data_IF_446513314154
#
_entry.id   IF_446513314154
#
_cell.length_a   1.000
_cell.length_b   1.000
_cell.length_c   1.000
_cell.angle_alpha   90.00
_cell.angle_beta   90.00
_cell.angle_gamma   90.00
#
_symmetry.space_group_name_H-M   'P 1'
#
loop_
_entity.id
_entity.type
_entity.pdbx_description
1 polymer ?
#
# COMPACT_ATOMS: atom_id res chain seq x y z
N UNK A 1 5.60 -12.53 13.11
CA UNK A 1 6.97 -12.29 13.06
C UNK A 1 7.32 -11.28 14.60
N UNK A 2 8.62 -11.36 14.55
CA UNK A 2 8.96 -10.62 16.07
C UNK A 2 9.33 -9.11 14.87
N UNK A 3 9.17 -8.06 15.72
CA UNK A 3 9.99 -6.20 15.24
C UNK A 3 10.69 -6.87 14.04
N UNK A 4 11.84 -7.36 14.45
CA UNK A 4 12.98 -6.94 13.55
C UNK A 4 12.87 -8.52 11.98
N UNK A 5 12.11 -9.31 12.55
CA UNK A 5 11.49 -10.55 11.05
C UNK A 5 10.61 -8.85 10.07
N UNK A 6 9.57 -8.22 10.91
CA UNK A 6 8.42 -7.89 10.21
C UNK A 6 9.14 -6.48 9.33
N UNK A 7 10.35 -5.87 10.11
CA UNK A 7 11.33 -4.88 9.60
C UNK A 7 12.23 -5.07 8.24
N UNK A 8 12.78 -6.49 8.49
CA UNK A 8 13.42 -7.11 7.18
C UNK A 8 12.52 -7.67 6.09
N UNK A 9 11.51 -7.82 6.19
CA UNK A 9 10.03 -7.76 5.40
C UNK A 9 9.84 -6.56 4.65
N UNK A 10 9.56 -5.81 5.35
CA UNK A 10 9.35 -4.59 4.93
C UNK A 10 10.34 -4.13 4.00
N UNK A 11 11.43 -4.10 4.34
CA UNK A 11 12.77 -3.75 3.35
C UNK A 11 12.58 -4.41 2.44
N UNK A 12 12.59 -6.10 2.28
CA UNK A 12 12.59 -6.87 1.01
C UNK A 12 11.65 -6.28 0.19
N UNK A 13 10.38 -6.47 0.69
CA UNK A 13 8.92 -5.89 0.00
C UNK A 13 8.68 -4.54 -0.30
N UNK A 14 9.92 -2.94 0.10
CA UNK A 14 10.17 -2.03 0.01
C UNK A 14 10.93 -1.56 -1.30
N UNK A 15 12.12 -2.85 -1.23
CA UNK A 15 13.09 -3.18 -2.39
C UNK A 15 12.87 -3.43 -3.70
N UNK A 16 11.37 -3.86 -3.61
CA UNK A 16 10.54 -4.44 -5.01
C UNK A 16 9.42 -3.62 -5.08
N UNK A 17 10.39 -2.87 -6.93
CA UNK A 17 9.11 -1.68 -7.53
C UNK A 17 7.56 -2.87 -7.57
N UNK A 18 6.56 -1.95 -7.30
CA UNK A 18 5.11 -2.32 -7.47
C UNK A 18 4.45 -0.76 -7.88
N UNK A 19 4.62 -0.21 -8.57
CA UNK A 19 3.99 1.29 -9.25
C UNK A 19 2.45 0.71 -9.97
N UNK A 20 1.49 1.23 -9.45
CA UNK A 20 0.11 0.53 -9.76
C UNK A 20 0.06 -0.24 -11.89
N UNK A 21 -0.41 -1.32 -12.06
CA UNK A 21 0.07 -1.71 -13.22
C UNK A 21 1.24 -2.23 -13.61
N UNK A 22 2.36 -2.45 -12.67
CA UNK A 22 3.57 -2.71 -12.83
C UNK A 22 3.97 -3.62 -11.49
N UNK A 23 3.34 -4.85 -11.29
CA UNK A 23 3.31 -5.33 -10.08
C UNK A 23 4.07 -6.70 -10.26
N UNK A 24 4.62 -7.16 -11.11
CA UNK A 24 5.61 -8.44 -11.37
C UNK A 24 6.52 -8.92 -10.19
N UNK A 25 7.33 -7.79 -9.71
CA UNK A 25 8.43 -8.51 -8.69
C UNK A 25 7.76 -8.73 -7.25
N UNK A 26 6.59 -7.94 -6.81
CA UNK A 26 6.01 -8.19 -6.08
C UNK A 26 5.27 -9.57 -6.20
N UNK A 27 4.23 -9.26 -7.14
CA UNK A 27 3.72 -11.16 -7.70
C UNK A 27 4.61 -12.36 -6.90
N UNK A 28 5.96 -12.34 -7.73
CA UNK A 28 7.05 -13.51 -7.79
C UNK A 28 6.81 -13.87 -6.42
N UNK A 29 7.40 -12.19 -5.56
CA UNK A 29 7.88 -12.42 -4.28
C UNK A 29 6.60 -13.23 -3.48
N UNK A 30 5.54 -12.40 -3.41
CA UNK A 30 4.29 -12.96 -2.63
C UNK A 30 3.69 -14.39 -2.96
N UNK A 31 3.88 -15.05 -4.33
CA UNK A 31 3.40 -16.47 -4.62
C UNK A 31 4.42 -17.36 -4.15
N UNK A 32 5.67 -16.31 -4.44
CA UNK A 32 6.97 -18.19 -3.35
C UNK A 32 6.63 -17.78 -2.07
N UNK A 33 6.81 -16.74 -1.44
CA UNK A 33 6.14 -16.89 0.30
C UNK A 33 4.77 -17.73 0.77
N UNK A 34 3.70 -17.51 -0.03
CA UNK A 34 2.73 -18.05 0.01
C UNK A 34 2.60 -19.70 -0.07
N UNK A 35 3.31 -20.04 -0.90
CA UNK A 35 3.39 -21.25 -1.22
C UNK A 35 3.77 -22.81 -0.05
N UNK A 36 4.25 -21.75 0.85
CA UNK A 36 4.83 -22.88 1.82
C UNK A 36 3.21 -22.43 2.93
N UNK A 37 2.50 -22.31 2.79
CA UNK A 37 1.51 -22.20 3.01
C UNK A 37 -0.11 -22.17 3.15
N UNK A 38 0.16 -22.63 1.67
CA UNK A 38 -0.39 -23.41 0.43
C UNK A 38 -0.38 -23.44 -0.96
N UNK A 39 -1.38 -23.25 -1.95
CA UNK A 39 -1.43 -22.87 -3.21
C UNK A 39 -2.33 -21.57 -4.12
N UNK A 40 -1.18 -20.94 -3.71
CA UNK A 40 -1.87 -19.22 -4.40
C UNK A 40 -2.05 -19.38 -5.64
N UNK A 41 -3.32 -18.32 -6.29
CA UNK A 41 -3.64 -18.30 -7.37
C UNK A 41 -3.42 -16.60 -7.69
N UNK A 42 -3.39 -16.53 -9.30
CA UNK A 42 -3.16 -15.43 -9.53
C UNK A 42 -4.72 -15.05 -10.14
N UNK A 43 -5.98 -13.63 -9.92
CA UNK A 43 -7.08 -13.67 -10.44
C UNK A 43 -6.66 -12.86 -11.66
N UNK A 44 -7.40 -12.86 -12.58
CA UNK A 44 -8.01 -12.27 -14.17
C UNK A 44 -7.39 -10.64 -13.85
N UNK A 45 -7.30 -9.88 -12.34
CA UNK A 45 -7.29 -8.84 -12.13
C UNK A 45 -5.62 -8.70 -11.63
N UNK A 46 -5.50 -9.75 -11.51
CA UNK A 46 -3.65 -9.96 -10.90
C UNK A 46 -3.68 -9.59 -9.51
N UNK A 47 -4.65 -10.08 -8.39
CA UNK A 47 -4.74 -10.39 -6.84
C UNK A 47 -4.19 -11.46 -7.25
N UNK A 48 -3.24 -11.30 -5.93
CA UNK A 48 -2.82 -12.93 -5.72
C UNK A 48 -3.71 -13.19 -4.16
N UNK A 49 -4.49 -14.71 -4.20
CA UNK A 49 -5.30 -15.43 -3.29
C UNK A 49 -4.72 -16.50 -2.96
N UNK A 50 -4.48 -16.59 -1.64
CA UNK A 50 -4.57 -17.31 -0.56
C UNK A 50 -5.76 -18.18 -0.13
N UNK A 51 -6.41 -19.50 -0.80
CA UNK A 51 -7.64 -19.69 0.15
C UNK A 51 -6.92 -20.52 1.19
N UNK A 52 -7.76 -20.58 2.08
CA UNK A 52 -7.40 -21.34 3.32
C UNK A 52 -8.62 -21.90 3.88
N UNK A 53 -9.01 -23.25 4.01
CA UNK A 53 -10.38 -23.94 4.06
C UNK A 53 -10.46 -23.91 5.31
N UNK A 54 -11.85 -23.29 5.97
CA UNK A 54 -12.18 -23.57 7.01
C UNK A 54 -12.46 -25.25 7.98
N UNK A 55 -12.38 -25.53 9.39
CA UNK A 55 -12.86 -26.19 9.81
C UNK A 55 -14.60 -26.62 10.32
N UNK A 56 -15.53 -25.20 9.95
CA UNK A 56 -16.39 -25.52 10.28
C UNK A 56 -17.28 -24.85 8.73
N UNK A 57 -18.41 -25.28 8.46
CA UNK A 57 -19.28 -24.70 7.56
C UNK A 57 -19.81 -23.24 8.05
N UNK A 58 -19.87 -22.40 6.94
CA UNK A 58 -20.40 -20.73 7.25
C UNK A 58 -19.94 -19.91 6.07
N UNK A 59 -20.38 -18.66 6.00
CA UNK A 59 -19.42 -17.72 4.93
C UNK A 59 -17.95 -17.81 4.97
N UNK A 60 -18.14 -17.38 3.70
CA UNK A 60 -16.15 -17.33 3.57
C UNK A 60 -16.01 -15.84 3.88
N UNK A 61 -14.48 -15.85 4.47
CA UNK A 61 -13.99 -14.36 4.83
C UNK A 61 -12.87 -14.00 4.38
N UNK A 62 -12.88 -12.68 3.85
CA UNK A 62 -12.04 -12.60 3.42
C UNK A 62 -10.96 -11.11 4.18
N UNK A 63 -9.62 -11.18 3.90
CA UNK A 63 -8.87 -10.26 4.18
C UNK A 63 -7.90 -9.74 3.15
N UNK A 64 -7.82 -8.40 2.49
CA UNK A 64 -7.36 -7.88 1.66
C UNK A 64 -6.15 -6.97 1.99
N UNK A 65 -4.87 -6.91 1.46
CA UNK A 65 -3.94 -6.20 1.63
C UNK A 65 -3.25 -5.48 0.22
N UNK A 66 -3.26 -4.26 -0.48
CA UNK A 66 -2.93 -3.69 -1.38
C UNK A 66 -1.40 -3.67 -1.68
N UNK A 67 -1.21 -4.26 -3.01
CA UNK A 67 0.56 -4.97 -3.34
C UNK A 67 1.21 -3.95 -3.82
N UNK A 68 0.17 -2.96 -4.93
CA UNK A 68 0.84 -1.74 -5.21
C UNK A 68 1.26 -0.67 -4.69
N UNK A 69 2.02 0.79 -5.30
CA UNK A 69 2.78 1.55 -4.09
C UNK A 69 2.37 2.40 -5.83
N UNK A 70 1.95 3.65 -4.43
CA UNK A 70 2.08 5.53 -5.26
C UNK A 70 3.52 5.37 -6.64
N UNK A 71 2.90 6.33 -7.49
CA UNK A 71 3.87 6.38 -8.42
C UNK A 71 4.05 7.56 -9.50
N UNK A 72 5.05 8.09 -10.25
CA UNK A 72 4.62 8.50 -11.40
C UNK A 72 4.72 7.91 -12.90
N UNK A 73 4.04 8.72 -13.90
CA UNK A 73 4.14 7.79 -14.99
C UNK A 73 4.65 9.23 -16.24
N UNK A 74 5.21 8.18 -17.08
CA UNK A 74 5.68 9.13 -18.42
C UNK A 74 4.86 9.79 -19.50
N UNK A 75 4.71 10.89 -19.39
CA UNK A 75 3.54 11.34 -20.19
C UNK A 75 4.21 12.24 -21.72
N UNK A 76 5.03 11.97 -21.76
CA UNK A 76 6.10 12.50 -22.88
C UNK A 76 7.24 12.68 -22.82
N UNK A 77 7.86 12.16 -24.31
CA UNK A 77 9.20 11.92 -24.23
C UNK A 77 9.57 13.04 -24.91
N UNK A 78 10.78 13.67 -24.49
CA UNK A 78 11.40 14.89 -25.00
C UNK A 78 13.11 14.83 -25.22
N UNK A 79 13.24 16.07 -26.06
CA UNK A 79 14.54 15.43 -26.30
C UNK A 79 15.97 15.72 -25.70
N UNK A 80 17.07 15.05 -25.85
CA UNK A 80 17.76 15.09 -24.85
C UNK A 80 17.85 13.72 -23.52
N UNK A 81 16.74 13.15 -23.85
CA UNK A 81 16.48 11.99 -22.55
C UNK A 81 15.43 12.71 -21.83
N UNK A 82 14.79 14.09 -22.09
CA UNK A 82 14.04 14.41 -20.64
C UNK A 82 12.70 13.56 -20.93
N UNK A 83 12.00 13.33 -19.64
CA UNK A 83 10.68 12.97 -20.02
C UNK A 83 9.87 13.64 -19.06
N UNK A 84 8.64 14.13 -19.52
CA UNK A 84 7.54 14.60 -18.71
C UNK A 84 6.87 13.87 -18.25
N UNK A 85 6.63 13.75 -16.95
CA UNK A 85 6.06 12.89 -15.94
C UNK A 85 4.62 13.54 -15.46
N UNK A 86 3.39 12.48 -14.83
CA UNK A 86 2.52 13.28 -13.91
C UNK A 86 2.03 11.96 -12.96
N UNK A 87 1.70 12.20 -12.14
CA UNK A 87 1.32 11.53 -11.07
C UNK A 87 0.27 9.96 -11.32
N UNK A 88 0.81 8.89 -10.58
CA UNK A 88 -0.01 7.92 -10.43
C UNK A 88 -0.59 7.65 -9.10
N UNK A 89 -1.32 7.16 -8.65
CA UNK A 89 -2.15 7.45 -7.37
C UNK A 89 -1.93 8.64 -6.78
N UNK A 90 -2.05 9.13 -5.68
CA UNK A 90 -1.55 10.09 -4.67
C UNK A 90 -0.76 10.94 -4.92
N UNK A 91 0.38 10.55 -5.44
CA UNK A 91 1.54 10.86 -5.45
C UNK A 91 1.82 12.14 -5.52
N UNK A 92 2.52 13.11 -4.84
CA UNK A 92 3.01 14.37 -5.10
C UNK A 92 4.55 14.44 -5.06
N UNK A 93 5.14 15.33 -6.31
CA UNK A 93 6.50 15.48 -6.00
C UNK A 93 7.40 16.19 -5.52
N UNK A 94 6.74 17.07 -4.90
CA UNK A 94 7.67 17.45 -3.74
C UNK A 94 8.04 16.95 -2.72
N UNK A 95 6.98 15.41 -2.18
CA UNK A 95 7.15 14.74 -1.05
C UNK A 95 8.55 14.10 -1.85
N UNK A 96 8.32 13.81 -2.87
CA UNK A 96 9.69 12.85 -3.01
C UNK A 96 10.98 13.58 -3.48
N UNK A 97 10.90 15.14 -3.65
CA UNK A 97 12.12 15.58 -3.84
C UNK A 97 12.50 15.52 -4.79
N UNK A 98 13.46 16.28 -5.39
CA UNK A 98 14.98 15.99 -6.56
C UNK A 98 15.55 14.84 -5.95
N UNK A 99 15.64 13.70 -6.91
CA UNK A 99 16.78 13.13 -6.74
C UNK A 99 16.98 11.96 -8.19
N UNK A 100 17.37 10.99 -7.13
CA UNK A 100 17.41 9.48 -8.69
C UNK A 100 16.26 8.91 -8.43
N UNK A 101 15.86 8.02 -9.69
CA UNK A 101 14.19 7.62 -9.67
C UNK A 101 14.60 6.48 -10.53
N UNK A 102 14.10 4.98 -10.40
CA UNK A 102 13.80 4.06 -11.98
C UNK A 102 12.84 4.36 -12.11
N UNK A 103 12.93 4.19 -13.78
CA UNK A 103 11.97 4.13 -14.96
C UNK A 103 11.69 2.83 -15.34
N UNK A 104 10.35 2.56 -15.18
CA UNK A 104 10.54 0.80 -15.44
C UNK A 104 10.34 0.61 -17.23
N UNK A 105 10.86 0.83 -17.90
CA UNK A 105 10.85 0.37 -19.24
C UNK A 105 10.57 -0.73 -19.47
N UNK A 106 9.34 -1.13 -20.76
CA UNK A 106 9.55 -2.43 -20.73
C UNK A 106 10.53 -3.48 -21.01
N UNK A 107 11.64 -3.58 -20.93
CA UNK A 107 12.90 -4.12 -21.50
C UNK A 107 13.80 -3.68 -20.67
N UNK A 108 14.04 -2.73 -19.95
CA UNK A 108 14.95 -2.39 -19.36
C UNK A 108 14.74 -1.72 -18.02
N UNK A 109 14.70 -1.39 -16.77
CA UNK A 109 14.91 -0.02 -15.88
C UNK A 109 16.05 0.41 -16.36
N UNK A 110 15.58 1.94 -16.47
CA UNK A 110 17.05 3.03 -16.77
C UNK A 110 16.86 4.09 -15.81
N UNK A 111 17.55 4.49 -15.15
CA UNK A 111 18.06 5.43 -13.79
C UNK A 111 17.99 7.12 -14.40
N UNK A 112 16.82 7.40 -13.67
CA UNK A 112 16.61 8.91 -14.21
C UNK A 112 16.69 9.62 -12.92
N UNK A 113 16.96 11.27 -12.94
CA UNK A 113 16.82 12.01 -11.95
C UNK A 113 15.30 13.52 -12.01
N UNK A 114 14.54 12.87 -10.96
CA UNK A 114 13.46 13.85 -11.13
C UNK A 114 13.56 14.91 -10.60
N UNK A 115 13.58 16.11 -11.22
CA UNK A 115 14.19 17.63 -11.54
C UNK A 115 13.17 18.36 -11.19
N UNK A 116 13.48 19.82 -10.77
CA UNK A 116 12.46 20.83 -10.71
C UNK A 116 13.01 22.24 -11.45
N UNK A 117 14.59 22.12 -11.75
CA UNK A 117 15.16 23.23 -12.08
C UNK A 117 15.66 24.15 -11.70
N UNK A 118 16.32 24.84 -12.09
CA UNK A 118 17.55 25.76 -11.34
C UNK A 118 17.27 26.60 -10.17
N UNK A 119 17.38 26.69 -9.67
CA UNK A 119 17.45 27.65 -8.18
C UNK A 119 17.77 28.65 -8.10
N UNK A 120 18.83 28.98 -9.05
CA UNK A 120 19.64 30.47 -9.27
C UNK A 120 19.13 30.85 -10.25
N UNK A 121 17.72 31.27 -10.51
CA UNK A 121 16.96 32.21 -11.59
C UNK A 121 17.14 33.64 -11.48
N UNK A 122 17.14 34.68 -12.55
CA UNK A 122 16.69 35.89 -12.29
C UNK A 122 15.45 36.21 -11.68
N UNK A 123 15.53 37.51 -10.97
CA UNK A 123 14.45 38.38 -9.94
C UNK A 123 13.35 38.28 -11.04
N UNK A 124 13.31 38.51 -12.14
CA UNK A 124 11.79 38.48 -13.23
C UNK A 124 11.50 36.79 -13.83
N UNK A 125 12.33 35.88 -12.83
CA UNK A 125 11.43 34.78 -14.05
C UNK A 125 10.53 34.15 -13.41
N UNK A 126 9.21 34.16 -14.04
CA UNK A 126 8.41 33.36 -13.51
C UNK A 126 8.51 31.63 -13.26
N UNK A 127 9.50 31.41 -13.23
CA UNK A 127 9.99 30.02 -12.20
C UNK A 127 10.51 30.89 -10.80
N UNK A 128 11.10 31.81 -10.51
CA UNK A 128 11.32 32.34 -9.39
C UNK A 128 10.02 32.73 -8.34
N UNK A 129 9.08 33.29 -8.84
CA UNK A 129 7.56 33.21 -8.32
C UNK A 129 7.56 31.98 -7.92
N UNK A 130 7.30 31.02 -9.11
CA UNK A 130 6.81 29.77 -8.30
C UNK A 130 7.31 28.68 -7.23
N UNK A 131 8.87 29.08 -7.26
CA UNK A 131 9.63 28.98 -5.94
C UNK A 131 9.58 29.45 -4.72
N UNK A 132 8.96 30.65 -4.86
CA UNK A 132 8.70 31.46 -3.58
C UNK A 132 7.52 31.25 -2.62
N UNK A 133 6.36 30.78 -4.35
CA UNK A 133 5.26 30.98 -3.62
C UNK A 133 4.24 29.60 -3.62
N UNK A 134 4.75 28.30 -4.20
CA UNK A 134 3.97 27.37 -4.49
C UNK A 134 4.38 26.00 -4.54
N UNK A 135 3.79 25.34 -4.04
CA UNK A 135 4.63 23.64 -4.20
C UNK A 135 4.51 23.13 -5.02
N UNK A 136 6.07 22.08 -5.12
CA UNK A 136 5.83 22.20 -6.96
C UNK A 136 5.02 21.10 -7.17
N UNK A 137 4.38 21.27 -8.88
CA UNK A 137 3.62 20.26 -9.15
C UNK A 137 4.21 19.21 -10.11
N UNK A 138 3.33 18.04 -10.52
CA UNK A 138 4.13 17.03 -11.74
C UNK A 138 4.20 17.90 -12.83
N UNK A 139 3.44 18.95 -13.45
CA UNK A 139 3.79 19.66 -14.61
C UNK A 139 5.08 20.64 -14.43
N UNK A 140 5.65 20.59 -13.27
CA UNK A 140 6.61 21.34 -12.89
C UNK A 140 7.74 20.79 -13.21
N UNK A 141 7.13 19.65 -12.95
CA UNK A 141 8.61 18.19 -12.80
C UNK A 141 8.51 17.79 -13.83
N UNK A 142 10.50 16.59 -14.11
CA UNK A 142 10.25 16.00 -14.93
C UNK A 142 11.84 15.03 -14.70
N UNK A 143 11.83 14.02 -15.52
CA UNK A 143 12.85 13.21 -15.32
C UNK A 143 14.01 13.19 -16.37
N UNK A 144 15.56 13.66 -15.73
CA UNK A 144 16.47 13.38 -16.55
C UNK A 144 17.14 12.43 -16.82
N UNK A 145 16.97 11.50 -18.03
CA UNK A 145 18.19 10.31 -18.27
C UNK A 145 19.23 10.53 -18.76
N UNK A 146 19.17 11.90 -19.57
CA UNK A 146 20.57 11.45 -20.71
C UNK A 146 20.49 11.01 -21.80
N UNK A 147 19.80 10.07 -22.30
CA UNK A 147 19.71 8.84 -22.80
C UNK A 147 19.22 10.14 -24.30
N UNK A 148 19.95 9.12 -25.82
CA UNK A 148 19.44 9.38 -26.37
C UNK A 148 18.02 8.55 -27.15
N UNK A 149 17.20 9.15 -28.30
CA UNK A 149 15.77 8.54 -28.34
C UNK A 149 16.13 6.78 -28.74
N UNK A 150 17.21 6.59 -29.17
CA UNK A 150 17.82 5.13 -29.46
C UNK A 150 17.20 4.10 -28.18
N UNK A 151 18.20 4.94 -27.19
CA UNK A 151 18.31 4.30 -25.91
C UNK A 151 17.24 4.02 -24.82
N UNK A 152 16.16 5.02 -25.07
CA UNK A 152 15.04 5.15 -24.16
C UNK A 152 14.17 3.92 -25.50
N UNK A 153 14.29 4.29 -26.41
CA UNK A 153 13.19 2.92 -27.33
C UNK A 153 13.61 1.87 -26.91
N UNK A 154 14.85 0.98 -27.24
CA UNK A 154 15.45 -0.34 -26.60
C UNK A 154 15.26 -0.57 -25.59
N UNK A 155 15.29 0.64 -24.25
CA UNK A 155 14.69 0.42 -23.31
C UNK A 155 13.11 0.24 -22.84
N UNK A 156 11.98 0.23 -24.03
CA UNK A 156 11.00 0.65 -24.05
C UNK A 156 10.06 1.61 -23.31
N UNK A 157 10.72 2.73 -23.04
CA UNK A 157 10.38 3.67 -21.99
C UNK A 157 9.54 4.40 -23.30
N UNK A 158 8.27 4.83 -23.00
CA UNK A 158 7.25 5.51 -23.61
C UNK A 158 6.47 6.14 -22.63
N UNK A 159 4.87 7.13 -23.43
CA UNK A 159 4.34 7.42 -22.62
C UNK A 159 3.04 6.16 -21.70
N UNK A 160 2.81 6.51 -20.65
CA UNK A 160 2.45 5.06 -19.29
C UNK A 160 3.85 4.39 -19.19
N UNK A 161 4.82 4.79 -19.11
CA UNK A 161 5.85 3.68 -18.14
C UNK A 161 5.70 4.35 -17.12
N UNK A 162 5.77 3.53 -16.16
CA UNK A 162 6.04 3.83 -14.79
C UNK A 162 7.40 4.35 -14.46
N UNK A 163 7.83 5.07 -12.93
CA UNK A 163 8.63 5.39 -12.63
C UNK A 163 8.35 5.38 -10.89
N UNK A 164 9.42 5.42 -10.16
CA UNK A 164 9.20 5.32 -8.66
C UNK A 164 10.98 5.82 -8.26
N UNK A 165 10.74 6.32 -6.57
CA UNK A 165 11.85 6.35 -6.10
C UNK A 165 12.95 5.45 -6.32
N UNK A 166 14.51 5.52 -6.09
CA UNK A 166 15.46 4.09 -6.54
C UNK A 166 15.04 3.16 -5.03
N UNK A 167 15.63 2.19 -5.29
CA UNK A 167 15.36 0.89 -4.02
C UNK A 167 16.52 1.98 -3.55
N UNK A 168 17.72 2.06 -3.39
CA UNK A 168 18.18 3.54 -2.49
C UNK A 168 18.03 4.41 -1.66
N UNK A 169 16.70 4.84 -2.39
CA UNK A 169 16.10 5.70 -1.47
C UNK A 169 14.69 5.16 -0.82
N UNK A 170 14.54 3.76 -0.69
CA UNK A 170 13.27 3.13 -0.26
C UNK A 170 14.25 2.34 1.00
N UNK A 171 15.19 2.88 1.43
CA UNK A 171 15.63 1.71 2.45
C UNK A 171 15.07 2.20 3.57
N UNK A 172 14.45 1.28 4.54
CA UNK A 172 13.89 1.61 5.62
C UNK A 172 14.87 2.42 6.77
N UNK A 173 14.52 3.00 7.47
CA UNK A 173 15.09 3.56 8.84
C UNK A 173 14.41 2.93 10.27
N UNK A 174 15.21 2.31 10.97
CA UNK A 174 14.58 2.25 12.60
C UNK A 174 14.80 3.17 13.30
N UNK A 175 13.61 3.93 13.98
CA UNK A 175 13.50 4.70 15.10
C UNK A 175 12.83 4.41 16.23
N UNK A 176 12.86 5.37 17.13
CA UNK A 176 12.67 5.27 18.59
C UNK A 176 13.72 4.31 19.55
N UNK A 177 13.83 4.48 20.90
CA UNK A 177 14.80 4.15 21.47
C UNK A 177 15.11 2.15 21.96
N UNK A 178 13.89 1.48 21.38
CA UNK A 178 14.11 0.35 20.82
C UNK A 178 14.01 -0.49 19.78
N UNK A 179 13.90 0.88 18.23
CA UNK A 179 13.62 0.56 17.58
C UNK A 179 12.32 -0.31 16.39
N UNK A 180 11.06 0.36 17.70
CA UNK A 180 9.83 0.36 17.34
C UNK A 180 9.27 0.69 16.08
N UNK A 181 9.82 1.71 15.67
CA UNK A 181 9.16 2.72 14.47
C UNK A 181 10.23 2.48 12.94
N UNK A 182 9.58 2.12 12.12
CA UNK A 182 10.13 1.85 11.20
C UNK A 182 9.59 3.16 9.89
N UNK A 183 10.65 3.50 9.35
CA UNK A 183 10.60 4.72 8.56
C UNK A 183 10.94 4.15 6.99
N UNK A 184 9.86 4.30 5.90
CA UNK A 184 10.33 3.96 4.42
C UNK A 184 9.25 4.62 3.84
N UNK A 185 9.09 4.22 2.33
CA UNK A 185 8.54 4.68 1.12
C UNK A 185 7.66 3.29 1.35
N UNK A 186 6.21 3.70 0.80
CA UNK A 186 5.49 2.52 0.14
C UNK A 186 4.83 1.76 2.09
N UNK A 187 4.96 2.38 2.52
CA UNK A 187 4.54 1.45 4.11
C UNK A 187 2.86 1.18 3.76
N UNK A 188 2.52 2.51 3.34
CA UNK A 188 1.08 2.40 2.36
C UNK A 188 1.54 1.33 1.27
N UNK A 189 0.65 0.15 1.11
CA UNK A 189 0.25 -0.74 2.09
C UNK A 189 1.18 -2.08 2.40
N UNK A 190 2.66 -1.73 1.97
CA UNK A 190 3.84 -2.74 2.07
C UNK A 190 3.49 -3.54 3.58
N UNK A 191 3.15 -2.86 4.56
CA UNK A 191 3.07 -2.95 5.85
C UNK A 191 1.82 -4.01 6.12
N UNK A 192 0.72 -3.48 5.77
CA UNK A 192 -0.13 -4.45 5.68
C UNK A 192 0.15 -5.76 4.86
N UNK A 193 0.68 -5.83 4.11
CA UNK A 193 1.11 -6.99 2.90
C UNK A 193 2.05 -7.30 3.85
N UNK A 194 3.13 -7.17 4.59
CA UNK A 194 3.88 -7.66 5.14
C UNK A 194 3.35 -8.46 6.73
N UNK A 195 1.98 -7.85 7.21
CA UNK A 195 0.96 -8.31 8.16
C UNK A 195 0.20 -9.64 7.92
N UNK A 196 -0.26 -9.70 6.36
CA UNK A 196 -1.03 -10.52 5.77
C UNK A 196 0.04 -11.72 5.40
N UNK A 197 1.14 -11.58 4.89
CA UNK A 197 2.06 -13.15 4.92
C UNK A 197 2.19 -13.52 6.37
N UNK A 198 2.49 -12.54 7.64
CA UNK A 198 2.43 -13.10 9.02
C UNK A 198 1.17 -14.10 9.56
N UNK A 199 -0.17 -13.25 8.74
CA UNK A 199 -1.17 -13.87 9.14
C UNK A 199 -1.32 -15.28 8.26
N UNK A 200 -0.90 -15.25 7.04
CA UNK A 200 -0.74 -16.52 6.72
C UNK A 200 0.51 -17.53 7.17
N UNK A 201 1.03 -16.96 7.69
CA UNK A 201 1.97 -18.16 8.52
C UNK A 201 1.22 -18.80 9.29
N UNK A 202 -0.09 -18.19 10.21
CA UNK A 202 -0.68 -18.54 11.81
C UNK A 202 -1.55 -19.13 11.57
N UNK A 203 -2.29 -18.96 10.45
CA UNK A 203 -3.86 -19.52 9.84
C UNK A 203 -3.38 -20.76 9.70
N UNK A 204 -3.47 -21.87 10.01
CA UNK A 204 -3.79 -23.07 10.08
C UNK A 204 -4.95 -23.95 9.68
N UNK A 205 -6.13 -23.92 10.62
CA UNK A 205 -7.65 -24.43 10.67
C UNK A 205 -8.27 -22.32 11.30
N UNK A 206 -8.68 -21.78 10.34
CA UNK A 206 -9.95 -20.99 10.42
C UNK A 206 -11.10 -21.38 10.74
N UNK A 207 -11.74 -20.37 11.70
CA UNK A 207 -13.35 -21.12 11.93
C UNK A 207 -14.02 -21.64 10.37
N UNK A 208 -14.05 -20.41 9.39
CA UNK A 208 -14.72 -20.69 8.79
C UNK A 208 -13.37 -20.54 7.44
N UNK A 209 -14.09 -20.91 6.21
CA UNK A 209 -12.96 -20.79 5.08
C UNK A 209 -12.51 -19.23 4.77
N UNK A 210 -11.38 -19.04 4.58
CA UNK A 210 -10.87 -17.47 4.86
C UNK A 210 -10.00 -17.33 3.62
N UNK A 211 -9.70 -16.11 2.41
CA UNK A 211 -9.04 -15.78 1.94
C UNK A 211 -8.06 -14.85 2.07
N UNK A 212 -6.90 -14.94 2.15
CA UNK A 212 -5.85 -13.56 1.83
C UNK A 212 -5.82 -12.93 0.61
N UNK A 213 -5.64 -12.02 0.27
CA UNK A 213 -5.86 -11.55 -0.93
C UNK A 213 -5.00 -10.24 -0.96
N UNK A 214 -4.24 -10.19 -1.93
CA UNK A 214 -2.93 -9.01 -2.33
C UNK A 214 -3.34 -8.52 -3.42
N UNK A 215 -4.07 -7.64 -3.42
CA UNK A 215 -5.15 -6.71 -4.16
C UNK A 215 -4.22 -6.05 -5.11
N UNK A 216 -4.62 -5.89 -6.09
CA UNK A 216 -3.47 -5.16 -7.37
C UNK A 216 -4.49 -3.73 -7.43
N UNK A 217 -3.37 -2.59 -7.88
CA UNK A 217 -3.86 -1.17 -8.45
C UNK A 217 -5.23 -0.79 -7.16
N UNK A 218 -5.02 -0.61 -6.58
CA UNK A 218 -5.53 0.15 -5.18
C UNK A 218 -5.46 1.34 -5.03
N UNK A 219 -3.94 1.99 -5.38
CA UNK A 219 -3.77 3.46 -5.21
C UNK A 219 -4.31 3.95 -6.72
N UNK A 220 -5.35 3.75 -7.81
CA UNK A 220 -6.10 4.23 -8.68
C UNK A 220 -6.90 3.94 -9.01
N UNK A 221 -8.01 3.26 -7.73
CA UNK A 221 -9.00 3.09 -7.75
C UNK A 221 -9.84 2.14 -7.19
N UNK A 222 -8.98 1.05 -6.47
CA UNK A 222 -9.39 -0.04 -6.22
C UNK A 222 -9.55 -1.36 -7.12
N UNK A 223 -9.10 -1.12 -8.03
CA UNK A 223 -9.43 -1.91 -9.29
C UNK A 223 -9.48 -3.72 -8.79
N UNK A 224 -8.45 -3.88 -7.90
CA UNK A 224 -8.45 -5.56 -7.84
C UNK A 224 -9.32 -5.83 -6.71
N UNK A 225 -9.52 -4.93 -5.49
CA UNK A 225 -10.50 -5.61 -4.77
C UNK A 225 -12.10 -5.19 -5.35
N UNK A 226 -12.28 -4.21 -6.10
CA UNK A 226 -13.90 -4.30 -7.17
C UNK A 226 -13.84 -5.55 -8.02
N UNK A 227 -12.69 -6.40 -8.48
CA UNK A 227 -13.39 -7.24 -9.45
C UNK A 227 -13.27 -8.19 -8.78
N UNK A 228 -12.30 -8.83 -7.21
CA UNK A 228 -12.64 -10.17 -6.68
C UNK A 228 -14.24 -9.53 -5.75
N UNK A 229 -14.51 -8.89 -5.21
CA UNK A 229 -15.29 -8.82 -4.81
C UNK A 229 -16.64 -8.95 -5.76
N UNK A 230 -16.77 -9.12 -7.24
CA UNK A 230 -17.89 -9.17 -7.91
C UNK A 230 -17.63 -10.88 -8.32
N UNK A 231 -16.38 -11.90 -7.76
CA UNK A 231 -16.33 -12.79 -8.40
C UNK A 231 -15.51 -13.96 -6.94
N UNK A 232 -15.64 -13.69 -6.07
CA UNK A 232 -15.54 -13.80 -5.03
C UNK A 232 -17.32 -14.98 -4.56
N UNK A 233 -16.65 -15.85 -3.11
CA UNK A 233 -18.22 -15.88 -2.38
C UNK A 233 -17.91 -15.80 -1.32
N UNK A 234 -17.03 -14.69 -1.03
CA UNK A 234 -16.84 -14.11 0.33
C UNK A 234 -17.88 -12.80 0.79
N UNK A 235 -18.52 -13.29 1.94
CA UNK A 235 -20.08 -12.44 2.43
C UNK A 235 -19.40 -11.32 3.35
N UNK A 236 -17.91 -11.95 3.91
CA UNK A 236 -17.03 -10.15 5.15
C UNK A 236 -15.93 -10.19 4.31
N UNK A 237 -15.47 -8.73 3.96
CA UNK A 237 -14.48 -8.47 3.41
C UNK A 237 -13.99 -7.33 4.58
N UNK A 238 -12.45 -8.00 5.00
CA UNK A 238 -12.05 -6.92 5.94
C UNK A 238 -10.42 -6.29 5.32
N UNK A 239 -10.54 -4.97 4.78
CA UNK A 239 -9.15 -4.35 4.10
C UNK A 239 -8.36 -4.04 5.49
N UNK A 240 -7.46 -4.96 5.63
CA UNK A 240 -6.30 -4.54 6.60
C UNK A 240 -5.02 -3.10 5.64
N UNK A 241 -5.17 -2.08 6.30
CA UNK A 241 -4.53 -0.86 5.72
C UNK A 241 -3.87 -0.03 6.70
N UNK A 242 -3.50 1.21 6.25
CA UNK A 242 -2.90 2.20 7.01
C UNK A 242 -4.27 3.37 7.32
N UNK A 243 -3.75 4.25 8.47
CA UNK A 243 -4.33 5.43 8.44
C UNK A 243 -3.91 6.38 9.05
N UNK A 244 -3.95 7.43 8.17
CA UNK A 244 -3.08 8.75 8.44
C UNK A 244 -3.47 9.44 9.74
N UNK A 245 -2.03 9.66 10.71
CA UNK A 245 -2.09 10.12 11.55
C UNK A 245 -2.06 11.65 11.31
N UNK A 246 -3.38 12.56 11.70
CA UNK A 246 -3.68 13.69 11.52
C UNK A 246 -4.60 14.53 13.33
N UNK A 247 -4.42 15.05 13.07
CA UNK A 247 -5.33 15.84 14.51
C UNK A 247 -6.57 15.80 14.35
N UNK A 248 -7.23 16.59 13.29
CA UNK A 248 -8.71 16.25 12.94
C UNK A 248 -9.19 14.84 12.71
N UNK A 249 -8.49 13.71 12.66
CA UNK A 249 -9.00 12.20 13.04
C UNK A 249 -8.78 11.99 14.31
N UNK A 250 -8.23 12.64 14.83
CA UNK A 250 -7.89 11.89 16.96
C UNK A 250 -6.83 10.52 16.57
N UNK A 251 -6.17 10.07 16.02
CA UNK A 251 -5.29 9.01 15.36
C UNK A 251 -3.57 9.25 16.13
N UNK A 252 -2.90 8.84 16.76
CA UNK A 252 -1.58 8.78 17.54
C UNK A 252 -0.81 8.12 16.19
N UNK A 253 0.54 8.32 16.22
CA UNK A 253 1.20 7.28 15.89
C UNK A 253 1.66 6.36 17.02
N UNK A 254 1.03 5.29 17.17
CA UNK A 254 1.07 4.54 18.28
C UNK A 254 0.91 2.87 17.73
N UNK A 255 1.14 2.06 18.90
CA UNK A 255 0.61 0.35 18.45
C UNK A 255 -0.79 -0.38 18.54
N UNK A 256 -1.31 0.87 18.74
CA UNK A 256 -3.24 0.51 18.98
C UNK A 256 -3.49 0.26 17.28
N UNK A 257 -4.10 -0.71 17.22
CA UNK A 257 -4.83 -0.52 15.82
C UNK A 257 -6.39 0.14 15.88
N UNK A 258 -6.35 0.85 14.63
CA UNK A 258 -7.71 1.82 14.65
C UNK A 258 -8.64 1.01 13.47
N UNK A 259 -9.90 0.79 14.00
CA UNK A 259 -10.93 0.12 13.35
C UNK A 259 -11.36 2.17 13.02
N UNK A 260 -11.34 1.90 11.11
CA UNK A 260 -12.46 2.85 10.18
C UNK A 260 -13.62 2.80 10.30
N UNK A 261 -14.18 3.83 11.24
CA UNK A 261 -15.76 3.82 10.80
C UNK A 261 -16.10 4.59 9.65
N UNK A 262 -15.76 5.09 9.55
CA UNK A 262 -16.49 5.99 7.87
C UNK A 262 -14.98 6.20 7.09
N UNK A 263 -15.35 6.50 5.90
CA UNK A 263 -13.95 7.39 5.17
C UNK A 263 -14.91 8.43 3.91
N UNK A 264 -14.15 8.77 3.16
CA UNK A 264 -14.48 9.29 1.69
C UNK A 264 -15.66 8.81 0.93
N UNK A 265 -16.34 7.13 1.32
CA UNK A 265 -17.27 6.61 0.68
C UNK A 265 -18.57 6.51 1.63
N UNK A 266 -18.69 7.11 2.86
CA UNK A 266 -19.49 7.13 4.02
C UNK A 266 -18.93 6.03 5.05
N UNK A 267 -20.21 5.35 5.84
CA UNK A 267 -19.60 5.14 7.17
C UNK A 267 -19.62 3.31 6.31
N UNK A 268 -18.38 2.36 6.95
CA UNK A 268 -18.64 1.02 6.91
C UNK A 268 -19.50 0.55 7.95
N UNK A 269 -19.33 -1.06 8.03
CA UNK A 269 -20.28 -1.53 8.01
C UNK A 269 -20.48 -2.07 9.79
N UNK A 270 -21.44 -1.74 10.57
CA UNK A 270 -20.88 -1.79 12.28
C UNK A 270 -21.34 -2.70 12.54
N UNK A 271 -21.80 -4.04 11.51
CA UNK A 271 -21.99 -5.50 12.62
C UNK A 271 -20.41 -6.30 12.27
N UNK A 272 -20.10 -5.54 11.20
CA UNK A 272 -18.20 -6.26 10.87
C UNK A 272 -17.88 -5.85 11.84
N UNK A 273 -17.42 -4.21 11.82
CA UNK A 273 -16.93 -3.50 13.28
C UNK A 273 -17.06 -3.88 14.47
N UNK A 274 -18.32 -4.22 14.74
CA UNK A 274 -18.43 -5.33 16.17
C UNK A 274 -17.67 -6.35 16.47
N UNK A 275 -17.63 -6.93 15.56
CA UNK A 275 -17.15 -8.18 15.39
C UNK A 275 -15.42 -7.95 15.78
N UNK A 276 -14.79 -7.08 15.34
CA UNK A 276 -13.75 -6.55 14.93
C UNK A 276 -13.02 -6.25 16.77
N UNK A 277 -13.89 -5.31 17.17
CA UNK A 277 -13.83 -4.96 18.48
C UNK A 277 -13.83 -6.07 19.18
N UNK A 278 -14.78 -6.93 19.21
CA UNK A 278 -15.13 -8.37 20.38
C UNK A 278 -13.61 -9.12 19.96
N UNK A 279 -13.38 -9.68 18.80
CA UNK A 279 -11.71 -9.71 18.60
C UNK A 279 -10.72 -9.07 19.28
N UNK A 280 -10.44 -7.66 19.15
CA UNK A 280 -9.27 -6.80 19.68
C UNK A 280 -9.65 -7.20 21.05
N UNK A 281 -10.95 -7.28 21.73
CA UNK A 281 -10.87 -7.22 23.08
C UNK A 281 -10.75 -8.97 23.24
N UNK A 282 -10.94 -9.75 22.87
CA UNK A 282 -10.23 -11.39 23.19
C UNK A 282 -8.97 -11.69 22.88
N UNK A 283 -8.22 -10.73 22.25
CA UNK A 283 -6.88 -10.55 21.65
C UNK A 283 -6.07 -9.85 23.07
N UNK A 284 -6.77 -9.21 23.85
CA UNK A 284 -6.42 -8.40 24.58
C UNK A 284 -5.94 -6.81 24.50
N UNK A 285 -6.37 -6.57 23.15
CA UNK A 285 -5.70 -5.79 22.19
C UNK A 285 -6.71 -4.34 22.29
N UNK A 286 -6.27 -2.92 22.41
CA UNK A 286 -7.15 -1.82 22.62
C UNK A 286 -7.10 -1.27 20.94
N UNK A 287 -8.69 -1.65 20.54
CA UNK A 287 -8.67 -0.52 19.52
C UNK A 287 -9.17 1.30 19.79
N UNK A 288 -8.95 1.13 18.60
CA UNK A 288 -8.78 2.78 18.47
C UNK A 288 -10.15 2.93 17.05
N UNK A 289 -10.95 3.69 16.98
CA UNK A 289 -11.46 4.23 15.95
C UNK A 289 -11.98 5.82 15.74
N UNK A 290 -11.85 5.67 14.14
CA UNK A 290 -11.35 7.34 13.06
C UNK A 290 -12.82 7.03 12.34
N UNK A 291 -12.92 8.40 12.02
CA UNK A 291 -13.37 8.59 10.98
C UNK A 291 -12.49 9.69 10.22
N UNK A 292 -12.86 9.08 8.71
CA UNK A 292 -11.78 9.59 7.77
C UNK A 292 -12.37 10.59 7.03
N UNK A 293 -12.17 11.59 6.16
CA UNK A 293 -12.96 12.47 5.60
C UNK A 293 -12.13 12.60 3.77
N UNK A 294 -10.72 12.21 4.19
CA UNK A 294 -9.77 12.30 2.56
C UNK A 294 -9.38 11.09 2.18
N UNK A 295 -10.15 9.68 2.59
CA UNK A 295 -9.18 8.79 2.76
C UNK A 295 -10.48 7.67 2.02
N UNK A 296 -9.97 6.45 1.50
CA UNK A 296 -10.65 5.60 0.66
C UNK A 296 -10.14 3.80 0.80
N UNK A 297 -10.77 2.88 1.58
CA UNK A 297 -9.58 1.95 0.93
C UNK A 297 -10.60 0.61 -0.10
N UNK A 298 -10.30 -0.59 -0.09
CA UNK A 298 -10.85 -1.57 -0.89
C UNK A 298 -12.14 -1.80 -0.18
N UNK A 299 -12.30 -1.84 1.45
CA UNK A 299 -13.51 -2.21 1.70
C UNK A 299 -14.56 -1.28 1.56
N UNK A 300 -13.87 -0.02 1.81
CA UNK A 300 -14.93 0.87 1.64
C UNK A 300 -15.61 1.06 0.16
N UNK A 301 -14.83 0.59 -0.80
CA UNK A 301 -15.59 1.01 -1.88
C UNK A 301 -16.07 -0.45 -2.96
N UNK A 302 -15.97 -1.79 -2.02
CA UNK A 302 -16.72 -2.69 -2.06
C UNK A 302 -18.33 -2.52 -1.35
N UNK A 303 -18.10 -2.33 0.00
CA UNK A 303 -19.38 -1.80 0.38
C UNK A 303 -20.25 -0.54 -0.45
N UNK A 304 -19.53 0.42 -0.16
CA UNK A 304 -20.44 1.68 -1.29
C UNK A 304 -21.19 1.35 -2.46
N UNK A 305 -20.25 0.62 -3.43
CA UNK A 305 -20.92 0.20 -5.02
C UNK A 305 -22.12 -1.15 -4.51
N UNK A 306 -22.09 -1.74 -3.19
CA UNK A 306 -23.39 -2.52 -2.96
C UNK A 306 -22.81 -3.99 -3.61
N UNK A 307 -21.05 -4.48 -3.45
CA UNK A 307 -20.53 -5.62 -3.91
C UNK A 307 -20.87 -6.72 -3.06
N UNK A 308 -20.29 -6.21 -1.91
CA UNK A 308 -20.22 -7.59 -0.62
C UNK A 308 -21.46 -6.50 0.10
N UNK A 309 -21.89 -7.65 0.72
CA UNK A 309 -22.93 -7.44 1.82
C UNK A 309 -22.32 -6.85 3.50
N UNK A 310 -20.99 -6.86 3.78
CA UNK A 310 -20.36 -6.40 4.70
C UNK A 310 -19.08 -6.31 4.46
N UNK A 311 -18.39 -5.17 4.88
CA UNK A 311 -16.85 -4.88 4.83
C UNK A 311 -16.94 -3.95 5.56
N UNK A 312 -15.11 -3.90 6.37
CA UNK A 312 -14.91 -3.22 7.44
C UNK A 312 -13.52 -3.00 6.88
N UNK A 313 -12.77 -1.79 7.92
CA UNK A 313 -11.25 -1.63 7.35
C UNK A 313 -10.62 -1.15 9.00
N UNK A 314 -9.46 -2.11 9.15
CA UNK A 314 -8.55 -2.04 10.17
C UNK A 314 -7.25 -2.07 9.70
N UNK A 315 -6.84 -0.84 10.34
CA UNK A 315 -5.55 -0.11 9.67
C UNK A 315 -4.29 -0.46 11.03
N UNK A 316 -3.10 0.30 10.74
CA UNK A 316 -2.14 0.27 11.70
C UNK A 316 -1.89 2.27 11.36
N UNK A 317 -1.62 3.09 12.43
CA UNK A 317 -1.23 4.21 12.57
C UNK A 317 0.28 4.70 11.32
N UNK A 318 -0.42 5.54 10.56
CA UNK A 318 1.01 5.83 9.77
C UNK A 318 1.24 7.37 9.59
N UNK A 319 2.27 7.85 10.08
CA UNK A 319 2.58 9.49 9.73
C UNK A 319 3.13 9.42 8.09
N UNK A 320 3.11 10.91 7.61
CA UNK A 320 3.43 10.88 6.61
C UNK A 320 2.67 9.93 5.11
N UNK A 321 1.70 9.65 5.40
CA UNK A 321 1.31 8.77 4.15
C UNK A 321 1.78 9.31 2.81
N UNK A 322 1.73 8.47 2.00
CA UNK A 322 2.08 8.61 0.84
C UNK A 322 3.75 9.94 0.23
N UNK A 323 4.19 9.50 1.30
CA UNK A 323 5.30 10.28 1.71
C UNK A 323 6.50 9.20 1.81
N UNK A 324 7.60 9.51 2.78
CA UNK A 324 8.89 9.14 3.38
C UNK A 324 7.94 8.29 5.21
N UNK A 325 6.90 7.62 4.69
CA UNK A 325 5.64 7.21 5.98
C UNK A 325 6.71 6.64 7.23
N UNK A 326 6.04 6.83 8.33
CA UNK A 326 6.62 6.15 9.52
C UNK A 326 5.19 5.30 10.36
N UNK A 327 5.89 4.59 10.44
CA UNK A 327 4.62 3.50 11.26
C UNK A 327 5.36 2.70 12.41
N UNK A 328 4.65 2.36 13.78
CA UNK A 328 4.91 1.30 14.40
C UNK A 328 4.59 -0.14 14.41
N UNK A 329 5.98 -0.68 14.81
CA UNK A 329 5.76 -2.29 14.08
C UNK A 329 4.74 -3.34 14.82
N UNK A 330 4.86 -2.68 16.04
CA UNK A 330 3.58 -3.78 16.72
C UNK A 330 2.33 -3.11 16.55
N UNK A 331 1.83 -1.87 15.71
CA UNK A 331 0.62 -1.52 15.49
C UNK A 331 -0.12 -2.75 14.18
N UNK A 332 1.12 -3.29 13.45
CA UNK A 332 0.90 -3.97 12.10
C UNK A 332 0.64 -5.16 13.07
N UNK A 333 1.51 -5.57 13.95
CA UNK A 333 1.47 -7.08 14.47
C UNK A 333 0.18 -6.97 15.44
N UNK A 334 -0.64 -5.52 15.99
CA UNK A 334 -1.86 -5.69 17.04
C UNK A 334 -3.05 -6.33 15.92
N UNK A 335 -2.95 -5.45 14.75
CA UNK A 335 -3.87 -5.88 13.58
C UNK A 335 -3.84 -7.46 13.49
N UNK A 336 -2.60 -7.68 12.95
CA UNK A 336 -2.69 -9.39 12.71
C UNK A 336 -3.44 -9.86 13.86
N UNK A 337 -2.96 -9.79 15.43
CA UNK A 337 -3.54 -10.40 16.25
C UNK A 337 -5.27 -10.85 16.55
N UNK A 338 -5.61 -9.08 15.81
CA UNK A 338 -7.22 -8.97 15.75
C UNK A 338 -7.64 -10.02 14.89
N UNK A 339 -6.88 -9.72 13.80
CA UNK A 339 -7.74 -10.71 12.28
C UNK A 339 -7.64 -11.98 12.61
N UNK A 340 -6.23 -12.63 13.44
CA UNK A 340 -6.46 -14.22 13.62
C UNK A 340 -7.58 -14.27 14.81
N UNK A 341 -8.06 -13.75 15.81
CA UNK A 341 -8.64 -13.46 16.56
C UNK A 341 -10.29 -13.64 16.24
N UNK A 342 -10.24 -12.73 15.11
CA UNK A 342 -11.70 -13.02 14.36
C UNK A 342 -11.71 -13.76 13.41
N UNK A 343 -10.82 -14.41 12.66
CA UNK A 343 -10.95 -15.67 12.24
C UNK A 343 -10.98 -16.95 12.96
N UNK A 344 -10.97 -17.01 13.95
CA UNK A 344 -11.02 -17.83 15.03
C UNK A 344 -9.97 -18.71 15.06
N UNK A 345 -8.95 -18.46 14.47
CA UNK A 345 -7.68 -19.17 14.98
C UNK A 345 -7.73 -20.19 16.25
N UNK A 346 -7.45 -21.61 16.89
CA UNK A 346 -7.34 -21.81 17.50
C UNK A 346 -5.99 -21.48 18.07
N UNK A 347 -5.80 -20.78 19.40
CA UNK A 347 -4.21 -20.75 19.60
C UNK A 347 -3.47 -21.89 20.19
N UNK A 348 -2.40 -22.10 19.32
CA UNK A 348 -1.88 -23.07 19.71
C UNK A 348 -1.02 -22.71 21.43
N UNK A 349 -1.50 -23.54 22.10
CA UNK A 349 -1.57 -23.14 23.46
C UNK A 349 0.10 -23.56 23.85
#
# INVERSE_FOLDING_TARGET
MTRDELARTLGELGALHSPSGVEEAVDAYLTERLSAHGDPTTDTAGNIVLRIEGREPGPVQAVLAHKDEIGAMVKRVEERGRLRVGKLGGSFPWVWGEGPVDVLGRHATVPGILSFGARHVSKESAHREQQDSAGVRWQDAWVETKLDDAALDAAGIRPGTRLVPTVARKAPVRLGPDGEYIAAYAIDDKGAVAGLLDLAARLRSPRHTTELVFTAREEIGCHGALWYGRHTDAEAIVAFEVTPVAEEYGVDAGPDPVLIVADANGPLDDVLGAALDDAAAAAGVRMRHASLSGFGSDASNVLSLGIVPHAACLAFATENTHGFEIAHLDGIGACVRVLETWLGEESLG
#
